data_IF_355079421499
#
_entry.id   IF_355079421499
#
_cell.length_a   1.000
_cell.length_b   1.000
_cell.length_c   1.000
_cell.angle_alpha   90.00
_cell.angle_beta   90.00
_cell.angle_gamma   90.00
#
_symmetry.space_group_name_H-M   'P 1'
#
loop_
_entity.id
_entity.type
_entity.pdbx_description
1 polymer ?
#
# COMPACT_ATOMS: atom_id res chain seq x y z
N UNK A 1 -19.95 -6.95 -2.99
CA UNK A 1 -20.70 -7.14 -1.64
C UNK A 1 -19.26 -6.61 -0.87
N UNK A 2 -19.25 -4.84 -0.92
CA UNK A 2 -18.25 -4.34 -0.65
C UNK A 2 -18.23 -4.45 0.76
N UNK A 3 -17.19 -4.70 1.19
CA UNK A 3 -16.40 -4.79 2.40
C UNK A 3 -16.10 -3.30 2.46
N UNK A 4 -16.72 -2.19 3.62
CA UNK A 4 -16.59 -1.37 3.99
C UNK A 4 -15.38 -1.18 5.02
N UNK A 5 -14.31 -1.09 4.88
CA UNK A 5 -13.02 -1.06 5.25
C UNK A 5 -12.83 0.23 5.83
N UNK A 6 -13.21 0.60 7.35
CA UNK A 6 -13.14 1.54 7.63
C UNK A 6 -11.69 2.13 7.90
N UNK A 7 -10.46 1.47 7.19
CA UNK A 7 -9.25 1.44 7.27
C UNK A 7 -8.70 1.76 5.73
N UNK A 8 -7.19 2.67 5.57
CA UNK A 8 -7.32 2.74 4.18
C UNK A 8 -6.58 1.86 4.22
N UNK A 9 -5.54 1.23 3.25
CA UNK A 9 -4.90 0.39 3.00
C UNK A 9 -3.54 0.48 3.28
N UNK A 10 -2.95 1.61 3.56
CA UNK A 10 -2.08 1.80 4.19
C UNK A 10 -1.37 1.51 5.49
N UNK A 11 -3.02 1.76 6.25
CA UNK A 11 -2.66 1.38 7.48
C UNK A 11 -2.76 -0.11 7.77
N UNK A 12 -3.84 -1.21 7.10
CA UNK A 12 -3.82 -2.53 6.86
C UNK A 12 -2.46 -2.78 6.45
N UNK A 13 -1.92 -2.43 5.61
CA UNK A 13 -0.11 -2.94 5.44
C UNK A 13 0.25 -2.71 6.50
N UNK A 14 0.45 -1.40 7.22
CA UNK A 14 0.98 -0.96 8.46
C UNK A 14 0.83 -2.41 9.35
N UNK A 15 -0.51 -2.45 9.57
CA UNK A 15 -0.97 -3.51 10.78
C UNK A 15 -0.44 -5.07 10.15
N UNK A 16 -0.11 -5.59 8.93
CA UNK A 16 0.13 -6.40 8.54
C UNK A 16 1.56 -6.65 9.11
N UNK A 17 2.73 -5.51 8.77
CA UNK A 17 4.04 -5.83 9.02
C UNK A 17 4.00 -5.97 10.58
N UNK A 18 3.60 -5.28 10.86
CA UNK A 18 3.70 -5.02 12.70
C UNK A 18 3.50 -6.07 13.34
N UNK A 19 2.11 -6.97 12.26
CA UNK A 19 2.11 -8.96 13.10
C UNK A 19 3.01 -9.77 12.13
N UNK A 20 3.94 -9.14 11.84
CA UNK A 20 4.79 -10.32 10.61
C UNK A 20 4.08 -10.96 9.59
N UNK A 21 2.84 -10.45 9.54
CA UNK A 21 2.54 -10.77 8.16
C UNK A 21 2.60 -9.98 6.91
N UNK A 22 3.77 -9.61 6.85
CA UNK A 22 4.35 -8.17 5.93
C UNK A 22 3.68 -9.09 4.22
N UNK A 23 4.03 -11.19 3.80
CA UNK A 23 3.43 -11.79 3.27
C UNK A 23 2.25 -11.05 2.45
N UNK A 24 1.37 -11.21 3.19
CA UNK A 24 -0.34 -11.24 2.70
C UNK A 24 -0.10 -9.30 1.99
N UNK A 25 0.74 -8.37 2.35
CA UNK A 25 0.94 -7.04 2.52
C UNK A 25 0.71 -6.89 0.20
N UNK A 26 1.48 -7.51 -0.15
CA UNK A 26 1.68 -7.64 -1.73
C UNK A 26 0.40 -8.32 -1.87
N UNK A 27 -0.43 -8.78 -1.30
CA UNK A 27 -1.79 -9.58 -2.18
C UNK A 27 -2.71 -8.34 -1.81
N UNK A 28 -2.62 -7.62 -0.43
CA UNK A 28 -3.58 -6.81 -0.37
C UNK A 28 -3.20 -5.60 -1.80
N UNK A 29 -1.98 -5.44 -2.00
CA UNK A 29 -1.97 -4.29 -2.80
C UNK A 29 -2.50 -4.39 -4.18
N UNK A 30 -2.10 -5.94 -4.40
CA UNK A 30 -2.59 -6.78 -6.30
C UNK A 30 -4.50 -6.21 -5.83
N UNK A 31 -4.79 -6.60 -4.71
CA UNK A 31 -6.63 -6.72 -4.91
C UNK A 31 -7.00 -5.29 -4.62
N UNK A 32 -6.25 -4.27 -4.13
CA UNK A 32 -6.58 -2.79 -4.30
C UNK A 32 -6.37 -2.40 -5.78
N UNK A 33 -5.13 -2.71 -6.32
CA UNK A 33 -5.31 -2.04 -7.54
C UNK A 33 -6.08 -2.98 -8.91
N UNK A 34 -6.50 -4.22 -8.61
CA UNK A 34 -7.25 -5.11 -9.23
C UNK A 34 -8.95 -4.31 -9.29
N UNK A 35 -9.29 -3.65 -8.62
CA UNK A 35 -10.46 -2.52 -7.80
C UNK A 35 -10.59 -1.48 -8.57
N UNK A 36 -9.48 -0.98 -8.71
CA UNK A 36 -9.66 -0.04 -9.72
C UNK A 36 -9.24 -0.33 -11.14
N UNK A 37 -9.80 -1.78 -11.40
CA UNK A 37 -9.06 -2.08 -12.81
C UNK A 37 -7.83 -1.99 -13.37
N UNK A 38 -6.64 -1.76 -12.28
CA UNK A 38 -5.35 -1.90 -12.67
C UNK A 38 -5.00 -3.04 -12.74
N UNK A 39 -3.92 -3.95 -13.39
CA UNK A 39 -3.09 -5.18 -13.65
C UNK A 39 -2.01 -4.91 -12.73
N UNK A 40 -2.10 -5.79 -11.45
CA UNK A 40 -1.03 -5.75 -10.85
C UNK A 40 0.02 -6.30 -10.83
N UNK A 41 -0.21 -7.50 -12.19
CA UNK A 41 1.28 -7.98 -12.79
C UNK A 41 2.21 -6.82 -13.69
N UNK A 42 1.85 -5.50 -14.13
CA UNK A 42 2.20 -4.43 -14.11
C UNK A 42 3.35 -3.52 -13.46
N UNK A 43 3.00 -4.03 -12.43
CA UNK A 43 3.64 -3.32 -11.31
C UNK A 43 4.68 -3.79 -10.09
N UNK A 44 5.94 -3.43 -9.50
CA UNK A 44 6.33 -3.98 -8.66
C UNK A 44 5.74 -3.34 -7.67
N UNK A 45 5.79 -3.94 -6.45
CA UNK A 45 5.18 -3.73 -5.47
C UNK A 45 6.48 -3.83 -4.36
N UNK A 46 6.90 -2.30 -3.74
CA UNK A 46 8.02 -2.42 -2.35
C UNK A 46 7.44 -1.55 -1.50
N UNK A 47 7.63 -1.87 -0.33
CA UNK A 47 7.16 -1.38 0.61
C UNK A 47 8.75 -1.21 1.46
N UNK A 48 8.39 0.11 1.96
CA UNK A 48 9.32 0.91 2.93
C UNK A 48 9.01 1.05 3.95
N UNK A 49 9.69 0.93 5.07
CA UNK A 49 9.65 0.90 6.63
C UNK A 49 9.88 2.68 6.35
N UNK A 50 8.98 3.46 7.02
CA UNK A 50 9.26 4.56 7.81
C UNK A 50 9.03 4.91 8.85
N UNK A 51 10.64 5.28 9.65
CA UNK A 51 9.68 5.78 11.00
C UNK A 51 9.27 7.18 11.14
N UNK A 52 7.75 7.06 11.82
CA UNK A 52 7.20 8.20 11.91
C UNK A 52 8.03 8.94 12.85
N UNK A 53 7.30 10.40 12.67
CA UNK A 53 8.57 11.20 13.95
C UNK A 53 7.48 11.07 15.17
N UNK A 54 8.12 11.50 16.03
CA UNK A 54 7.28 11.13 17.34
C UNK A 54 6.07 11.95 17.79
N UNK A 55 5.17 11.67 16.91
CA UNK A 55 3.28 12.66 17.48
C UNK A 55 2.11 11.72 16.72
N UNK A 56 2.66 11.01 16.00
CA UNK A 56 1.53 10.08 15.80
C UNK A 56 1.29 8.53 16.34
N UNK A 57 0.21 8.06 16.83
CA UNK A 57 0.25 7.09 17.47
C UNK A 57 0.55 5.68 16.71
N UNK A 58 0.93 5.56 15.43
CA UNK A 58 1.93 4.39 15.21
C UNK A 58 3.48 4.87 15.20
N UNK A 59 3.77 3.66 15.73
CA UNK A 59 5.36 3.37 15.96
C UNK A 59 5.81 3.40 14.93
N UNK A 60 5.91 2.99 13.31
CA UNK A 60 6.07 2.35 12.49
C UNK A 60 5.16 2.84 10.89
N UNK A 61 5.43 3.28 9.87
CA UNK A 61 4.96 3.34 8.54
C UNK A 61 5.12 2.50 7.48
N UNK A 62 4.42 1.99 6.52
CA UNK A 62 4.63 1.20 5.82
C UNK A 62 4.11 2.19 4.63
N UNK A 63 5.55 3.08 3.60
CA UNK A 63 4.87 3.45 2.80
C UNK A 63 5.29 2.27 1.53
N UNK A 64 4.16 2.36 0.59
CA UNK A 64 4.06 1.43 -0.53
C UNK A 64 4.43 2.25 -1.91
N UNK A 65 5.62 1.61 -2.40
CA UNK A 65 6.06 2.22 -3.76
C UNK A 65 5.60 1.23 -4.85
N UNK A 66 4.77 1.50 -5.49
CA UNK A 66 4.41 1.23 -6.64
C UNK A 66 5.56 1.66 -8.10
N UNK A 67 6.22 0.79 -8.40
CA UNK A 67 7.08 1.10 -9.72
C UNK A 67 6.39 -0.49 -11.18
N UNK A 68 6.17 0.52 -12.57
CA UNK A 68 5.59 -0.32 -13.69
C UNK A 68 6.89 -1.04 -14.01
N UNK A 69 6.63 -2.12 -14.51
CA UNK A 69 7.76 -3.04 -15.10
C UNK A 69 8.26 -2.79 -15.75
N UNK A 70 7.40 -2.50 -16.45
CA UNK A 70 7.80 -1.42 -18.29
C UNK A 70 8.74 -0.29 -18.22
N UNK A 71 9.27 -0.07 -17.36
CA UNK A 71 10.10 0.90 -17.28
C UNK A 71 9.35 2.34 -17.21
N UNK A 72 7.76 2.69 -17.53
CA UNK A 72 7.18 3.68 -17.64
C UNK A 72 7.26 4.57 -15.92
N UNK A 73 6.78 5.87 -15.93
CA UNK A 73 6.73 6.35 -14.69
C UNK A 73 4.80 5.77 -14.65
N UNK A 74 5.09 5.71 -13.01
CA UNK A 74 3.78 5.32 -12.20
C UNK A 74 2.96 6.86 -12.63
N UNK A 75 1.59 6.80 -12.14
CA UNK A 75 0.76 7.75 -12.40
C UNK A 75 0.82 8.06 -11.14
N UNK A 76 0.87 9.35 -10.60
CA UNK A 76 1.28 10.06 -9.70
C UNK A 76 0.12 10.32 -8.31
N UNK A 77 -1.00 9.88 -9.49
CA UNK A 77 -2.48 9.94 -7.93
C UNK A 77 -2.21 8.41 -7.84
N UNK A 78 -2.08 7.20 -8.29
CA UNK A 78 -2.15 6.34 -8.24
C UNK A 78 -1.09 5.86 -7.07
N UNK A 79 0.23 6.23 -7.07
CA UNK A 79 0.99 6.44 -5.78
C UNK A 79 0.82 7.54 -4.52
N UNK A 80 -0.22 7.87 -4.85
CA UNK A 80 -0.92 9.05 -3.57
C UNK A 80 -1.73 8.24 -3.01
N UNK A 81 -2.55 7.74 -3.54
CA UNK A 81 -4.10 6.90 -3.09
C UNK A 81 -3.30 5.76 -2.75
N UNK A 82 -2.89 5.06 -3.23
CA UNK A 82 -2.48 4.52 -2.11
C UNK A 82 -1.58 4.46 -0.95
N UNK A 83 -0.85 5.42 -0.80
CA UNK A 83 -0.66 5.73 0.31
C UNK A 83 -1.45 6.71 0.98
N UNK A 84 -2.98 6.65 0.42
CA UNK A 84 -3.27 7.69 1.58
C UNK A 84 -3.77 7.27 3.06
N UNK A 85 -3.93 8.18 3.81
CA UNK A 85 -4.00 8.00 5.00
C UNK A 85 -5.53 8.37 5.60
N UNK A 86 -6.07 9.32 4.82
CA UNK A 86 -7.30 9.96 5.45
C UNK A 86 -8.42 10.38 4.34
#
# INVERSE_FOLDING_TARGET
MSRHNPYTLQMQITQLFEQGQSFFATIRVQDWLRDRNEDPSLYEILFHEKSVPSGVKATKLIEIELRRRDGQAIDPWLQQEINRQV
#
